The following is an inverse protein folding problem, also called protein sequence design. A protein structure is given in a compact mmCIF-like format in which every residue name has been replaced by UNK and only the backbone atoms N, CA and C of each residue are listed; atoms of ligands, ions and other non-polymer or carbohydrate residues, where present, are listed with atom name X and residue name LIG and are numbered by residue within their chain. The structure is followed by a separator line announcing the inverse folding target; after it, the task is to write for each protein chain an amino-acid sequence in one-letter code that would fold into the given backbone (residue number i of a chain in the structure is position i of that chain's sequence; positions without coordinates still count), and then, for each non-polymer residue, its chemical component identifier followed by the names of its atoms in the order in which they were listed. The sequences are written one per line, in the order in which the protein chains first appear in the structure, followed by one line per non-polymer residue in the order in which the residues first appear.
data_IF_265234257385
#
_entry.id   IF_265234257385
#
_cell.length_a   1.000
_cell.length_b   1.000
_cell.length_c   1.000
_cell.angle_alpha   90.00
_cell.angle_beta   90.00
_cell.angle_gamma   90.00
#
_symmetry.space_group_name_H-M   'P 1'
#
loop_
_entity.id
_entity.type
_entity.pdbx_description
1 polymer ?
#
# COMPACT_ATOMS: atom_id res chain seq x y z
N UNK A 1 -6.76 -3.02 27.43
CA UNK A 1 -8.18 -3.22 26.60
C UNK A 1 -8.30 -2.20 25.71
N UNK A 2 -8.28 -2.93 24.16
CA UNK A 2 -8.03 -1.99 22.92
C UNK A 2 -9.67 -1.38 22.71
N UNK A 3 -10.27 -0.28 22.19
CA UNK A 3 -11.37 0.09 21.97
C UNK A 3 -12.08 -0.65 21.29
N UNK A 4 -12.96 -1.53 20.75
CA UNK A 4 -13.68 -2.00 19.68
C UNK A 4 -14.28 -0.83 18.89
N UNK A 5 -13.69 -1.00 17.49
CA UNK A 5 -14.51 -0.10 16.51
C UNK A 5 -16.02 -0.39 15.59
N UNK A 6 -16.38 0.94 15.50
CA UNK A 6 -17.92 0.28 14.29
C UNK A 6 -17.26 -0.12 13.32
N UNK A 7 -17.33 -1.36 12.82
CA UNK A 7 -17.24 -1.64 10.65
C UNK A 7 -17.89 -0.77 10.34
N UNK A 8 -19.26 -0.04 10.19
CA UNK A 8 -19.68 1.03 9.83
C UNK A 8 -18.88 2.42 10.00
N UNK A 9 -17.61 2.42 10.48
CA UNK A 9 -16.73 3.90 10.54
C UNK A 9 -15.22 3.92 10.19
N UNK A 10 -15.03 2.16 10.80
CA UNK A 10 -13.52 1.96 10.51
C UNK A 10 -13.77 0.53 10.17
N UNK A 11 -12.73 0.09 8.92
CA UNK A 11 -11.97 -1.20 8.36
C UNK A 11 -11.50 -1.70 9.48
N UNK A 12 -11.06 -1.37 10.83
CA UNK A 12 -9.93 -1.93 11.64
C UNK A 12 -11.22 -2.28 12.81
N UNK A 13 -10.84 -3.23 13.44
CA UNK A 13 -12.01 -4.18 14.41
C UNK A 13 -11.28 -2.82 15.72
N UNK A 14 -10.01 -3.13 15.95
CA UNK A 14 -9.81 -2.09 17.38
C UNK A 14 -8.80 -0.71 17.32
N UNK A 15 -8.62 0.42 17.66
CA UNK A 15 -8.47 1.45 18.03
C UNK A 15 -6.64 1.06 17.41
N UNK A 16 -6.21 0.21 18.61
CA UNK A 16 -5.22 0.04 18.64
C UNK A 16 -4.16 -0.62 16.80
N UNK A 17 -5.35 -1.74 16.33
CA UNK A 17 -5.11 -1.81 14.94
C UNK A 17 -4.46 -0.93 14.03
N UNK A 18 -5.66 0.65 14.33
CA UNK A 18 -6.16 1.53 13.37
C UNK A 18 -4.47 2.60 13.64
N UNK A 19 -4.32 2.49 15.01
CA UNK A 19 -2.78 3.36 15.52
C UNK A 19 -2.13 2.41 14.54
N UNK A 20 -2.10 1.24 15.14
CA UNK A 20 -0.55 0.45 14.46
C UNK A 20 -0.58 0.79 13.01
N UNK A 21 -1.91 0.72 11.96
CA UNK A 21 -1.83 0.91 10.50
C UNK A 21 -0.57 2.26 10.31
N UNK A 22 -1.44 3.07 10.69
CA UNK A 22 -1.72 4.67 10.78
C UNK A 22 -0.22 4.90 10.90
N UNK A 23 0.78 4.60 11.99
CA UNK A 23 1.88 4.88 12.09
C UNK A 23 2.89 4.07 11.16
N UNK A 24 2.50 2.84 11.02
CA UNK A 24 3.33 2.13 9.81
C UNK A 24 3.30 3.10 8.28
N UNK A 25 2.14 3.09 7.99
CA UNK A 25 1.79 3.90 6.53
C UNK A 25 2.10 5.39 6.68
N UNK A 26 1.95 6.48 7.92
CA UNK A 26 2.99 7.20 7.74
C UNK A 26 4.50 7.53 7.69
N UNK A 27 5.00 6.54 8.28
CA UNK A 27 6.86 6.02 7.72
C UNK A 27 6.38 5.52 6.92
N UNK A 28 6.10 4.85 5.86
CA UNK A 28 5.82 4.38 4.37
C UNK A 28 5.99 5.87 3.46
N UNK A 29 4.98 6.62 3.80
CA UNK A 29 4.52 7.98 3.00
C UNK A 29 6.43 9.01 3.11
N UNK A 30 6.39 8.86 4.52
CA UNK A 30 7.79 9.90 4.63
C UNK A 30 8.70 9.20 4.18
N UNK A 31 8.81 8.25 4.29
CA UNK A 31 9.98 7.15 3.22
C UNK A 31 10.42 7.18 1.78
N UNK A 32 8.72 7.25 1.02
CA UNK A 32 8.56 7.74 -0.15
C UNK A 32 8.77 8.92 -1.00
N UNK A 33 8.13 10.06 -0.08
CA UNK A 33 9.03 11.21 -0.09
C UNK A 33 10.21 11.55 0.00
N UNK A 34 10.72 11.33 0.69
CA UNK A 34 12.42 10.76 0.98
C UNK A 34 13.31 10.56 -0.75
N UNK A 35 12.08 9.49 -1.26
CA UNK A 35 13.23 9.09 -2.82
C UNK A 35 13.34 9.83 -3.43
N UNK A 36 14.48 10.25 -3.92
CA UNK A 36 15.26 10.80 -4.92
C UNK A 36 15.41 10.86 -6.48
N UNK A 37 14.29 9.73 -6.32
CA UNK A 37 14.27 9.01 -7.88
C UNK A 37 13.06 9.64 -8.23
N UNK A 38 12.81 10.21 -9.74
CA UNK A 38 11.79 11.20 -10.50
C UNK A 38 10.46 10.35 -10.35
N UNK A 39 9.61 10.95 -10.48
CA UNK A 39 7.74 10.50 -10.70
C UNK A 39 7.75 9.59 -12.22
N UNK A 40 7.53 8.48 -11.81
CA UNK A 40 7.36 7.66 -13.10
C UNK A 40 5.79 8.42 -13.82
N UNK A 41 5.79 8.61 -15.06
CA UNK A 41 4.95 9.01 -16.19
C UNK A 41 4.11 7.82 -15.95
N UNK A 42 2.57 8.17 -16.03
CA UNK A 42 1.50 7.25 -15.86
C UNK A 42 1.09 6.01 -16.69
N UNK A 43 2.17 6.08 -17.87
CA UNK A 43 1.52 5.19 -18.80
C UNK A 43 3.01 4.12 -19.05
N UNK A 44 3.87 4.59 -18.47
CA UNK A 44 5.09 3.90 -17.99
C UNK A 44 4.84 2.87 -16.81
N UNK A 45 4.58 3.19 -15.78
CA UNK A 45 4.25 2.79 -14.85
C UNK A 45 3.03 1.64 -14.77
N UNK A 46 2.05 1.66 -15.87
CA UNK A 46 0.82 0.97 -16.06
C UNK A 46 1.92 -0.40 -17.57
N UNK A 47 3.10 0.17 -17.88
CA UNK A 47 3.62 -0.98 -19.08
C UNK A 47 4.46 -1.73 -17.65
N UNK A 48 5.11 -1.18 -16.61
CA UNK A 48 5.84 -2.22 -15.65
C UNK A 48 5.16 -3.29 -15.61
N UNK A 49 3.59 -2.36 -14.91
CA UNK A 49 3.11 -3.64 -13.98
C UNK A 49 2.46 -4.62 -14.70
N UNK A 50 2.13 -4.53 -16.13
CA UNK A 50 1.51 -5.58 -16.99
C UNK A 50 2.82 -6.43 -17.74
N UNK A 51 3.81 -5.70 -17.87
CA UNK A 51 4.96 -6.64 -17.99
C UNK A 51 5.34 -7.80 -16.85
N UNK A 52 5.00 -7.20 -15.81
CA UNK A 52 5.18 -7.80 -14.38
C UNK A 52 3.94 -9.36 -14.28
N UNK A 53 2.93 -8.85 -14.86
CA UNK A 53 1.49 -9.68 -14.41
C UNK A 53 2.19 -10.90 -15.96
N UNK A 54 2.58 -10.37 -17.02
CA UNK A 54 2.67 -11.16 -17.96
C UNK A 54 3.56 -12.47 -17.79
N UNK A 55 4.90 -11.83 -17.15
CA UNK A 55 6.11 -12.79 -16.17
C UNK A 55 5.23 -13.71 -15.56
N UNK A 56 4.15 -13.14 -14.37
CA UNK A 56 4.04 -14.36 -13.74
C UNK A 56 2.99 -15.71 -14.39
N UNK A 57 2.25 -15.33 -15.41
CA UNK A 57 1.51 -16.02 -16.29
C UNK A 57 2.01 -16.89 -16.99
N UNK A 58 3.11 -16.37 -17.79
CA UNK A 58 4.21 -17.52 -18.50
C UNK A 58 4.83 -18.29 -17.98
N UNK A 59 4.99 -18.20 -16.49
CA UNK A 59 5.58 -19.00 -15.68
C UNK A 59 4.55 -20.09 -14.69
N UNK A 60 3.21 -19.60 -14.94
CA UNK A 60 1.92 -20.65 -14.29
C UNK A 60 1.61 -21.80 -15.80
N UNK A 61 2.29 -21.45 -16.98
CA UNK A 61 1.91 -22.53 -17.77
C UNK A 61 3.38 -23.09 -17.83
#
# INVERSE_FOLDING_TARGET
MSIQLDPRVSEFETQEQADNYDRWFRLRIERSLADPRPPVPHDEAMARVRAMIEAKRRRAS
#
